data_IF_867718166634
#
_entry.id   IF_867718166634
#
_cell.length_a   1.000
_cell.length_b   1.000
_cell.length_c   1.000
_cell.angle_alpha   90.00
_cell.angle_beta   90.00
_cell.angle_gamma   90.00
#
_symmetry.space_group_name_H-M   'P 1'
#
loop_
_entity.id
_entity.type
_entity.pdbx_description
1 polymer ?
#
# COMPACT_ATOMS: atom_id res chain seq x y z
N UNK A 1 60.75 -1.48 83.08
CA UNK A 1 59.78 -2.31 83.08
C UNK A 1 58.62 -1.49 82.40
N UNK A 2 58.56 -1.27 80.83
CA UNK A 2 57.23 -1.49 80.62
C UNK A 2 57.61 -1.60 78.75
N UNK A 3 57.10 -2.33 78.00
CA UNK A 3 56.61 -3.04 77.09
C UNK A 3 56.03 -2.61 76.18
N UNK A 4 56.24 -1.59 74.73
CA UNK A 4 56.06 -1.29 74.00
C UNK A 4 55.64 -2.08 73.18
N UNK A 5 54.11 -2.01 72.78
CA UNK A 5 53.70 -2.87 71.44
C UNK A 5 53.25 -2.30 70.48
N UNK A 6 53.92 -2.69 69.20
CA UNK A 6 54.25 -2.01 67.92
C UNK A 6 52.44 -2.51 67.41
N UNK A 7 52.06 -0.88 66.88
CA UNK A 7 50.44 -1.16 66.26
C UNK A 7 50.55 -1.17 64.85
N UNK A 8 50.88 -2.50 63.85
CA UNK A 8 51.25 -2.37 62.42
C UNK A 8 49.57 -1.73 61.59
N UNK A 9 49.64 -0.79 61.16
CA UNK A 9 48.75 -0.27 60.39
C UNK A 9 48.87 -0.75 59.40
N UNK A 10 47.45 -2.21 58.76
CA UNK A 10 47.60 -2.37 57.43
C UNK A 10 46.25 -1.55 56.99
N UNK A 11 47.30 -1.03 55.82
CA UNK A 11 46.35 0.08 54.77
C UNK A 11 45.45 -0.95 54.12
N UNK A 12 44.39 -1.19 54.00
CA UNK A 12 43.52 -2.24 53.04
C UNK A 12 42.96 -1.10 51.63
N UNK A 13 43.86 -1.24 51.11
CA UNK A 13 43.45 -0.51 49.55
C UNK A 13 42.39 -0.81 48.63
N UNK A 14 40.99 -0.29 49.18
CA UNK A 14 40.11 -0.90 48.72
C UNK A 14 40.11 -0.13 47.08
N UNK A 15 40.37 -1.30 45.94
CA UNK A 15 40.42 -1.26 44.52
C UNK A 15 38.35 -1.11 44.40
N UNK A 16 38.24 -0.06 43.95
CA UNK A 16 36.88 0.44 43.45
C UNK A 16 36.97 0.24 42.31
N UNK A 17 36.28 -0.76 41.80
CA UNK A 17 36.52 -1.54 40.61
C UNK A 17 34.83 -0.90 39.99
N UNK A 18 34.97 0.35 38.92
CA UNK A 18 34.08 0.69 38.17
C UNK A 18 33.90 0.54 37.05
N UNK A 19 32.78 -0.88 37.02
CA UNK A 19 32.52 -0.97 36.19
C UNK A 19 31.86 -0.19 35.32
N UNK A 20 32.22 0.45 34.64
CA UNK A 20 31.81 1.16 33.17
C UNK A 20 30.87 -0.28 32.14
N UNK A 21 29.67 0.02 32.89
CA UNK A 21 28.56 -0.52 32.04
C UNK A 21 28.70 0.03 30.31
N UNK A 22 29.67 -0.63 29.52
CA UNK A 22 29.84 -0.41 28.22
C UNK A 22 27.96 -0.47 27.75
N UNK A 23 27.26 0.13 27.69
CA UNK A 23 26.02 -0.13 26.75
C UNK A 23 26.07 -1.12 25.45
N UNK A 24 26.29 -1.97 25.65
CA UNK A 24 25.82 -2.81 24.14
C UNK A 24 25.36 -1.99 22.79
N UNK A 25 25.81 -1.15 22.66
CA UNK A 25 25.37 -1.07 21.46
C UNK A 25 25.83 -1.69 20.35
N UNK A 26 24.10 -2.86 20.13
CA UNK A 26 24.33 -4.24 19.04
C UNK A 26 24.75 -3.26 18.10
N UNK A 27 25.85 -3.96 17.19
CA UNK A 27 26.39 -3.38 16.16
C UNK A 27 25.66 -4.85 15.64
N UNK A 28 24.49 -5.05 15.49
CA UNK A 28 23.62 -5.01 13.92
C UNK A 28 23.61 -4.09 12.91
N UNK A 29 24.34 -4.29 11.85
CA UNK A 29 25.03 -3.54 10.74
C UNK A 29 23.43 -3.13 10.48
N UNK A 30 22.67 -1.98 10.43
CA UNK A 30 21.79 -1.63 9.76
C UNK A 30 21.54 -1.89 8.06
N UNK A 31 20.80 -3.14 8.09
CA UNK A 31 20.36 -3.39 6.85
C UNK A 31 19.80 -2.36 5.84
N UNK A 32 21.09 -1.20 6.10
CA UNK A 32 20.67 -0.10 4.78
C UNK A 32 20.45 -0.87 3.58
N UNK A 33 19.24 -0.71 2.74
CA UNK A 33 19.08 -1.33 1.85
C UNK A 33 19.62 -0.45 0.67
N UNK A 34 20.28 -0.51 -0.13
CA UNK A 34 21.11 0.48 -1.43
C UNK A 34 19.76 1.19 -1.58
N UNK A 35 20.40 2.76 -1.63
CA UNK A 35 19.53 3.98 -2.20
C UNK A 35 19.70 3.88 -3.45
N UNK A 36 19.98 2.87 -3.82
CA UNK A 36 19.95 2.78 -5.20
C UNK A 36 18.08 2.26 -6.12
N UNK A 37 17.30 3.77 -6.57
CA UNK A 37 16.37 3.40 -7.14
C UNK A 37 16.12 3.14 -8.46
N UNK A 38 17.16 2.93 -9.23
CA UNK A 38 16.80 2.13 -10.44
C UNK A 38 17.08 0.50 -10.62
N UNK A 39 15.95 0.11 -11.54
CA UNK A 39 15.87 -1.15 -11.44
C UNK A 39 15.65 -1.58 -13.12
N UNK A 40 16.36 -2.53 -13.71
CA UNK A 40 15.67 -3.30 -15.00
C UNK A 40 15.62 -4.39 -14.64
N UNK A 41 13.88 -4.40 -14.90
CA UNK A 41 13.20 -6.15 -14.57
C UNK A 41 12.68 -6.81 -15.71
N UNK A 42 13.20 -6.07 -17.22
CA UNK A 42 12.76 -6.65 -18.15
C UNK A 42 13.05 -7.89 -18.84
N UNK A 43 13.89 -8.63 -17.65
CA UNK A 43 14.71 -10.02 -18.08
C UNK A 43 13.87 -10.97 -16.52
N UNK A 44 13.11 -10.78 -16.09
CA UNK A 44 11.77 -10.96 -15.48
C UNK A 44 10.98 -11.51 -15.30
N UNK A 45 10.05 -12.85 -15.32
CA UNK A 45 8.72 -12.86 -15.07
C UNK A 45 7.84 -12.07 -15.07
N UNK A 46 7.23 -11.15 -14.89
CA UNK A 46 6.08 -10.43 -14.05
C UNK A 46 4.98 -11.40 -13.41
N UNK A 47 4.98 -10.97 -12.73
CA UNK A 47 3.48 -11.94 -11.57
C UNK A 47 2.23 -12.36 -12.01
N UNK A 48 1.91 -11.09 -13.10
CA UNK A 48 0.68 -11.40 -13.87
C UNK A 48 1.35 -10.41 -15.45
N UNK A 49 0.49 -10.81 -16.35
CA UNK A 49 0.57 -10.00 -17.75
C UNK A 49 0.55 -8.88 -17.53
N UNK A 50 2.01 -7.71 -17.77
CA UNK A 50 1.31 -6.10 -17.90
C UNK A 50 1.87 -5.85 -16.40
N UNK A 51 2.37 -6.99 -15.86
CA UNK A 51 2.83 -5.95 -14.01
C UNK A 51 3.94 -5.38 -14.21
N UNK A 52 3.77 -4.70 -14.04
CA UNK A 52 4.94 -3.35 -13.63
C UNK A 52 5.33 -2.83 -12.34
N UNK A 53 6.11 -2.11 -12.24
CA UNK A 53 7.02 -1.16 -11.11
C UNK A 53 7.74 -2.40 -10.30
N UNK A 54 8.24 -2.02 -9.16
CA UNK A 54 9.52 -2.59 -8.33
C UNK A 54 8.90 -4.01 -7.81
N UNK A 55 7.74 -4.11 -7.55
CA UNK A 55 7.47 -5.39 -6.93
C UNK A 55 7.36 -6.36 -8.10
N UNK A 56 6.92 -5.74 -9.11
CA UNK A 56 6.25 -7.03 -9.97
C UNK A 56 7.07 -8.24 -10.82
N UNK A 57 7.94 -8.51 -10.27
CA UNK A 57 8.67 -10.02 -10.41
C UNK A 57 8.45 -10.73 -9.25
N UNK A 58 7.69 -10.26 -8.11
CA UNK A 58 7.61 -11.33 -7.38
C UNK A 58 7.11 -12.85 -7.62
N UNK A 59 7.28 -13.66 -7.40
CA UNK A 59 6.79 -15.06 -7.34
C UNK A 59 5.87 -15.17 -6.77
N UNK A 60 5.36 -14.39 -5.66
CA UNK A 60 3.95 -14.42 -5.19
C UNK A 60 4.19 -16.29 -4.98
N UNK A 61 2.48 -16.06 -4.26
CA UNK A 61 2.32 -18.45 -4.34
C UNK A 61 2.41 -19.04 -5.84
N UNK A 62 3.01 -18.47 -6.65
CA UNK A 62 3.51 -19.12 -7.71
C UNK A 62 4.20 -21.21 -7.29
N UNK A 63 3.44 -22.43 -7.64
CA UNK A 63 3.84 -23.36 -7.35
C UNK A 63 3.12 -23.72 -6.26
N UNK A 64 2.26 -22.85 -5.29
CA UNK A 64 2.18 -23.81 -3.95
C UNK A 64 0.57 -24.15 -3.89
N UNK A 65 0.27 -24.29 -2.93
CA UNK A 65 -1.10 -25.35 -2.76
C UNK A 65 -2.27 -24.41 -2.94
N UNK A 66 -3.08 -24.99 -3.49
CA UNK A 66 -4.65 -24.18 -3.46
C UNK A 66 -5.37 -24.14 -1.75
N UNK A 67 -5.17 -23.11 -1.72
CA UNK A 67 -6.51 -22.64 -0.44
C UNK A 67 -7.52 -22.23 -0.67
N UNK A 68 -8.74 -22.68 -0.31
CA UNK A 68 -9.96 -22.25 -0.98
C UNK A 68 -10.70 -21.76 0.33
N UNK A 69 -11.16 -20.17 0.45
CA UNK A 69 -12.12 -19.65 1.25
C UNK A 69 -13.64 -19.78 0.89
N UNK A 70 -14.13 -20.68 1.80
CA UNK A 70 -15.23 -21.22 1.46
C UNK A 70 -16.48 -20.38 2.85
N UNK A 71 -15.86 -19.75 3.47
CA UNK A 71 -16.86 -19.07 4.49
C UNK A 71 -16.83 -17.46 4.14
N UNK A 72 -17.82 -17.13 4.67
CA UNK A 72 -17.90 -15.27 4.65
C UNK A 72 -17.35 -15.27 6.61
N UNK A 73 -16.85 -16.54 7.69
CA UNK A 73 -16.87 -15.58 9.05
C UNK A 73 -15.78 -15.40 8.80
N UNK A 74 -15.26 -14.15 10.13
CA UNK A 74 -13.92 -13.60 9.99
C UNK A 74 -12.69 -14.98 10.51
N UNK A 75 -13.11 -16.01 11.06
CA UNK A 75 -11.95 -16.57 11.68
C UNK A 75 -12.72 -18.31 11.41
N UNK A 76 -11.43 -19.22 11.53
CA UNK A 76 -12.03 -20.90 11.85
C UNK A 76 -11.45 -21.19 9.80
N UNK A 77 -11.92 -22.65 10.28
CA UNK A 77 -11.68 -23.57 8.70
C UNK A 77 -12.44 -22.77 7.88
N UNK A 78 -11.58 -22.69 6.32
CA UNK A 78 -11.93 -22.27 5.51
C UNK A 78 -12.56 -20.55 5.47
N UNK A 79 -12.17 -20.11 6.74
CA UNK A 79 -12.09 -18.39 6.37
C UNK A 79 -10.61 -17.68 5.90
N UNK A 80 -11.37 -16.71 5.33
CA UNK A 80 -9.92 -16.03 4.80
C UNK A 80 -8.69 -15.72 6.00
N UNK A 81 -8.90 -15.70 7.62
CA UNK A 81 -8.28 -15.39 8.46
C UNK A 81 -7.44 -16.99 8.45
N UNK A 82 -8.01 -17.70 8.32
CA UNK A 82 -7.09 -19.10 8.22
C UNK A 82 -6.21 -19.54 6.97
N UNK A 83 -6.60 -18.95 5.68
CA UNK A 83 -5.77 -18.96 4.51
C UNK A 83 -5.27 -17.99 4.60
N UNK A 84 -4.57 -16.64 4.62
CA UNK A 84 -3.94 -15.69 5.13
C UNK A 84 -2.36 -16.44 6.11
N UNK A 85 -3.00 -16.68 7.20
CA UNK A 85 -2.25 -17.08 8.03
C UNK A 85 -1.57 -18.33 7.76
N UNK A 86 -2.10 -18.81 6.88
CA UNK A 86 -1.37 -20.53 6.75
C UNK A 86 -0.12 -20.42 6.39
N UNK A 87 0.99 -21.60 6.65
CA UNK A 87 2.23 -21.90 6.52
C UNK A 87 2.10 -22.39 4.82
N UNK A 88 3.69 -21.87 4.31
CA UNK A 88 3.94 -22.67 3.31
C UNK A 88 3.42 -21.33 1.94
N UNK A 89 3.83 -21.72 1.00
CA UNK A 89 3.79 -21.54 -0.45
C UNK A 89 2.37 -22.04 -0.49
N UNK A 90 1.22 -20.63 -0.95
CA UNK A 90 -0.14 -20.44 -1.33
C UNK A 90 -0.60 -19.82 -2.46
N UNK A 91 -1.75 -20.56 -2.75
CA UNK A 91 -2.55 -19.20 -3.80
C UNK A 91 -4.38 -19.52 -3.13
N UNK A 92 -4.49 -18.42 -2.43
CA UNK A 92 -6.28 -18.48 -2.05
C UNK A 92 -6.63 -18.29 -3.00
N UNK A 93 -8.24 -18.53 -3.41
CA UNK A 93 -9.10 -18.62 -3.90
C UNK A 93 -10.19 -18.71 -3.38
N UNK A 94 -11.48 -18.44 -4.22
CA UNK A 94 -12.90 -17.81 -3.27
C UNK A 94 -14.27 -18.20 -3.73
N UNK A 95 -14.42 -19.32 -3.26
CA UNK A 95 -15.34 -20.00 -3.43
C UNK A 95 -17.18 -19.81 -3.10
N UNK A 96 -16.82 -18.16 -1.99
CA UNK A 96 -17.95 -17.56 -1.97
C UNK A 96 -17.40 -16.27 -1.94
N UNK A 97 -18.49 -15.40 -2.37
CA UNK A 97 -18.68 -13.76 -2.59
C UNK A 97 -19.66 -13.31 -0.76
N UNK A 98 -19.28 -12.00 -0.35
CA UNK A 98 -20.09 -11.00 0.20
C UNK A 98 -19.05 -10.27 1.56
N UNK A 99 -19.59 -10.44 2.26
CA UNK A 99 -18.81 -8.95 3.46
C UNK A 99 -18.37 -9.92 4.20
N UNK A 100 -17.20 -9.91 4.94
CA UNK A 100 -16.42 -10.86 5.75
C UNK A 100 -16.39 -9.49 6.89
N UNK A 101 -16.78 -9.84 8.56
CA UNK A 101 -16.40 -8.74 9.44
C UNK A 101 -15.53 -8.78 10.26
N UNK A 102 -14.32 -7.95 10.69
CA UNK A 102 -13.23 -8.23 10.92
C UNK A 102 -13.14 -7.48 12.62
N UNK A 103 -12.75 -8.35 13.22
CA UNK A 103 -12.45 -7.08 14.64
C UNK A 103 -11.25 -6.65 14.60
N UNK A 104 -10.31 -7.41 14.01
CA UNK A 104 -8.60 -6.92 14.03
C UNK A 104 -8.13 -7.10 12.35
N UNK A 105 -7.01 -6.19 12.04
CA UNK A 105 -6.20 -6.74 10.80
C UNK A 105 -6.06 -8.06 11.08
N UNK A 106 -6.13 -8.63 9.95
CA UNK A 106 -5.65 -10.03 9.21
C UNK A 106 -3.91 -9.47 8.88
N UNK A 107 -3.13 -10.25 9.97
CA UNK A 107 -1.82 -9.96 9.39
C UNK A 107 -1.22 -10.89 8.60
N UNK A 108 -0.89 -10.95 7.19
CA UNK A 108 0.17 -12.39 6.50
C UNK A 108 1.69 -12.01 6.89
N UNK A 109 1.68 -13.13 7.52
CA UNK A 109 3.45 -12.74 8.33
C UNK A 109 4.04 -14.47 7.14
N UNK A 110 3.47 -15.25 6.66
CA UNK A 110 4.13 -16.21 5.90
C UNK A 110 4.55 -15.73 4.42
N UNK A 111 5.52 -15.90 3.90
CA UNK A 111 5.69 -15.30 2.56
C UNK A 111 5.50 -16.76 1.49
N UNK A 112 5.12 -15.89 0.20
CA UNK A 112 4.93 -16.91 -1.06
C UNK A 112 3.52 -17.06 -1.22
N UNK A 113 2.65 -16.35 -1.21
CA UNK A 113 1.18 -16.16 -1.27
C UNK A 113 0.54 -15.21 -2.84
N UNK A 114 -0.32 -15.50 -2.89
CA UNK A 114 -1.27 -14.75 -3.88
C UNK A 114 -2.57 -15.18 -3.25
N UNK A 115 -3.29 -13.87 -3.23
CA UNK A 115 -4.72 -13.77 -2.87
C UNK A 115 -5.10 -13.06 -4.37
N UNK A 116 -6.16 -14.35 -4.86
CA UNK A 116 -6.73 -14.31 -6.03
C UNK A 116 -8.20 -13.73 -5.42
N UNK A 117 -8.73 -12.73 -5.29
CA UNK A 117 -10.17 -11.77 -5.15
C UNK A 117 -11.45 -12.21 -6.20
N UNK A 118 -10.10 -11.38 -7.07
CA UNK A 118 -10.89 -12.38 -8.69
C UNK A 118 -11.64 -13.32 -8.79
N UNK A 119 -11.23 -14.80 -8.20
CA UNK A 119 -12.20 -15.85 -8.32
C UNK A 119 -13.00 -16.03 -8.02
N UNK A 120 -14.15 -14.85 -6.37
CA UNK A 120 -15.03 -14.47 -5.74
C UNK A 120 -15.85 -14.61 -6.77
N UNK A 121 -17.21 -15.25 -6.49
CA UNK A 121 -18.52 -14.88 -7.28
C UNK A 121 -19.11 -13.39 -7.17
N UNK A 122 -19.69 -13.07 -7.92
CA UNK A 122 -20.29 -11.58 -7.75
C UNK A 122 -20.98 -11.63 -6.03
N UNK A 123 -20.92 -10.36 -5.16
CA UNK A 123 -20.28 -8.99 -6.03
C UNK A 123 -18.24 -9.01 -5.19
N UNK A 124 -18.36 -10.39 -5.19
CA UNK A 124 -16.95 -10.08 -4.78
C UNK A 124 -16.42 -10.24 -3.27
N UNK A 125 -15.59 -9.90 -2.80
CA UNK A 125 -15.03 -9.90 -1.11
C UNK A 125 -15.14 -8.49 -1.03
N UNK A 126 -15.78 -8.11 0.21
CA UNK A 126 -15.71 -7.27 0.73
C UNK A 126 -15.15 -7.23 2.53
N UNK A 127 -14.05 -6.56 3.20
CA UNK A 127 -13.62 -6.89 4.35
C UNK A 127 -13.80 -5.44 5.36
N UNK A 128 -14.77 -5.79 5.94
CA UNK A 128 -15.25 -4.98 7.00
C UNK A 128 -14.49 -4.80 8.16
N UNK A 129 -14.69 -3.00 9.05
CA UNK A 129 -14.54 -3.47 10.08
C UNK A 129 -12.92 -3.34 10.61
N UNK A 130 -11.68 -3.86 9.80
CA UNK A 130 -10.45 -4.18 9.87
C UNK A 130 -9.91 -4.06 8.24
N UNK A 131 -8.56 -3.90 7.94
CA UNK A 131 -8.08 -4.37 6.97
C UNK A 131 -6.82 -5.59 6.90
N UNK A 132 -5.94 -5.80 6.12
CA UNK A 132 -5.15 -6.18 6.04
C UNK A 132 -3.52 -6.17 6.27
N UNK A 133 -2.57 -6.29 6.95
CA UNK A 133 -1.31 -6.46 7.23
C UNK A 133 -0.46 -6.80 6.73
N UNK A 134 0.48 -6.65 5.63
CA UNK A 134 1.60 -7.47 5.11
C UNK A 134 3.01 -7.45 5.69
N UNK A 135 3.62 -8.49 6.49
CA UNK A 135 4.57 -8.30 7.22
C UNK A 135 5.65 -8.98 6.51
N UNK A 136 5.60 -9.61 5.36
CA UNK A 136 6.20 -10.13 5.22
C UNK A 136 6.43 -10.68 3.31
N UNK A 137 7.27 -11.36 2.45
CA UNK A 137 7.94 -11.22 1.30
C UNK A 137 7.16 -11.96 0.22
N UNK A 138 7.18 -11.49 -0.87
CA UNK A 138 6.49 -12.83 -1.89
C UNK A 138 5.08 -12.37 -2.21
N UNK A 139 4.47 -11.12 -2.16
CA UNK A 139 2.76 -11.46 -1.49
C UNK A 139 2.35 -10.87 -2.81
N UNK A 140 1.11 -11.12 -3.53
CA UNK A 140 0.10 -10.52 -4.20
C UNK A 140 -0.55 -10.36 -3.84
N UNK A 141 -1.15 -9.35 -3.92
CA UNK A 141 -2.91 -9.13 -3.57
C UNK A 141 -4.09 -8.79 -4.75
N UNK A 142 -4.99 -9.54 -4.96
CA UNK A 142 -5.68 -8.76 -6.19
C UNK A 142 -7.14 -9.10 -6.13
N UNK A 143 -8.00 -7.80 -6.49
CA UNK A 143 -9.40 -7.85 -6.44
C UNK A 143 -9.97 -7.90 -5.15
N UNK A 144 -9.33 -7.39 -4.08
CA UNK A 144 -10.63 -7.48 -2.71
C UNK A 144 -10.92 -6.03 -2.36
N UNK A 145 -11.75 -5.71 -1.57
CA UNK A 145 -12.20 -4.27 -1.54
C UNK A 145 -12.39 -4.30 0.10
N UNK A 146 -11.55 -3.22 0.76
CA UNK A 146 -11.42 -3.10 1.78
C UNK A 146 -12.05 -2.12 2.78
N UNK A 147 -13.12 -1.89 3.44
CA UNK A 147 -13.75 -0.91 4.09
C UNK A 147 -13.73 -0.51 5.33
N UNK A 148 -12.70 -0.59 6.34
CA UNK A 148 -12.92 -0.49 7.28
C UNK A 148 -13.92 0.18 8.24
N UNK A 149 -14.10 1.27 7.82
CA UNK A 149 -15.33 2.35 8.42
C UNK A 149 -15.13 2.42 10.13
N UNK A 150 -15.68 3.37 10.44
CA UNK A 150 -16.15 3.51 11.83
C UNK A 150 -17.36 2.61 12.58
N UNK A 151 -17.63 1.92 12.18
CA UNK A 151 -18.42 0.96 12.85
C UNK A 151 -17.29 0.61 14.52
N UNK A 152 -18.82 0.07 15.18
CA UNK A 152 -18.16 -0.22 16.66
C UNK A 152 -17.86 -1.79 16.11
N UNK A 153 -17.09 -2.25 17.16
CA UNK A 153 -16.55 -3.26 17.30
C UNK A 153 -15.18 -3.53 16.15
N UNK A 154 -14.74 -2.79 15.33
CA UNK A 154 -13.74 -2.94 14.59
C UNK A 154 -12.07 -2.98 15.07
N UNK A 155 -11.45 -2.81 14.05
CA UNK A 155 -9.83 -2.74 14.49
C UNK A 155 -9.55 -1.47 15.26
N UNK A 156 -8.56 -1.49 16.44
CA UNK A 156 -8.32 -0.19 17.11
C UNK A 156 -8.10 1.13 15.81
N UNK A 157 -8.78 2.34 15.94
CA UNK A 157 -8.93 2.94 15.18
C UNK A 157 -7.56 3.90 14.91
N UNK A 158 -6.96 3.92 15.69
CA UNK A 158 -5.50 4.60 15.28
C UNK A 158 -4.35 3.41 14.70
N UNK A 159 -4.72 2.29 14.40
CA UNK A 159 -4.10 1.46 13.35
C UNK A 159 -5.61 0.74 11.99
N UNK A 160 -6.62 1.48 12.06
CA UNK A 160 -7.52 0.90 11.46
C UNK A 160 -7.42 1.42 9.89
N UNK A 161 -6.30 0.67 9.12
CA UNK A 161 -5.89 0.96 7.93
C UNK A 161 -6.45 -0.07 7.12
N UNK A 162 -6.95 0.23 5.37
CA UNK A 162 -7.24 -0.34 4.82
C UNK A 162 -5.79 -1.71 4.51
N UNK A 163 -4.90 -1.38 3.91
CA UNK A 163 -3.71 -2.61 3.28
C UNK A 163 -2.60 -1.61 3.65
N UNK A 164 -1.75 -2.09 4.15
CA UNK A 164 -0.68 -1.73 4.84
C UNK A 164 0.18 -2.77 4.51
N UNK A 165 1.57 -2.04 4.42
CA UNK A 165 2.60 -3.38 4.20
C UNK A 165 4.06 -2.87 5.29
N UNK A 166 3.87 -3.37 6.53
CA UNK A 166 4.50 -3.42 7.50
C UNK A 166 5.56 -4.09 7.81
N UNK A 167 6.76 -3.64 8.02
CA UNK A 167 8.13 -4.01 8.63
C UNK A 167 8.42 -3.88 10.03
N UNK A 168 9.17 -4.54 10.73
CA UNK A 168 9.41 -4.30 11.95
C UNK A 168 10.03 -3.53 12.24
N UNK A 169 9.15 -1.95 13.39
CA UNK A 169 10.57 -1.22 14.13
C UNK A 169 11.53 -0.74 14.41
N UNK A 170 11.74 -2.47 14.56
CA UNK A 170 13.30 -2.83 15.25
C UNK A 170 14.14 -2.91 14.07
N UNK A 171 13.89 -3.02 13.01
CA UNK A 171 14.48 -3.32 11.33
C UNK A 171 14.94 -4.51 11.35
N UNK A 172 14.30 -5.70 11.88
CA UNK A 172 14.40 -7.21 11.75
C UNK A 172 13.65 -7.82 11.02
N UNK A 173 13.01 -7.25 10.29
CA UNK A 173 12.22 -7.66 9.17
C UNK A 173 12.13 -7.69 8.14
N UNK A 174 12.01 -7.94 6.52
CA UNK A 174 12.25 -7.66 5.56
C UNK A 174 11.37 -7.56 4.71
N UNK A 175 10.59 -6.58 4.34
CA UNK A 175 9.45 -7.24 3.33
C UNK A 175 9.58 -6.08 2.51
N UNK A 176 9.26 -7.31 1.36
CA UNK A 176 10.18 -6.95 -0.04
C UNK A 176 8.88 -7.69 -0.97
N UNK A 177 9.22 -7.54 -2.42
CA UNK A 177 8.23 -7.89 -3.83
C UNK A 177 6.84 -8.26 -3.26
N UNK A 178 5.70 -7.38 -2.84
CA UNK A 178 4.99 -6.79 -2.70
C UNK A 178 4.27 -6.38 -3.59
N UNK A 179 3.01 -6.82 -4.38
CA UNK A 179 2.42 -6.40 -5.25
C UNK A 179 0.68 -6.08 -4.74
N UNK A 180 -0.18 -5.19 -4.86
CA UNK A 180 -1.23 -4.80 -4.31
C UNK A 180 -1.91 -4.43 -5.90
N UNK A 181 -2.56 -4.89 -6.63
CA UNK A 181 -3.45 -4.69 -7.81
C UNK A 181 -4.96 -5.20 -7.88
N UNK A 182 -5.37 -4.00 -8.62
CA UNK A 182 -6.93 -3.75 -8.77
C UNK A 182 -7.67 -4.35 -7.24
N UNK A 183 -7.22 -3.52 -6.54
CA UNK A 183 -8.18 -3.35 -5.29
C UNK A 183 -8.87 -2.03 -4.78
N UNK A 184 -9.96 -2.06 -3.89
CA UNK A 184 -10.63 -1.02 -3.76
C UNK A 184 -10.85 -1.12 -1.72
N UNK A 185 -10.22 0.65 -1.61
CA UNK A 185 -9.67 0.70 -0.22
C UNK A 185 -10.49 2.31 0.02
N UNK A 186 -11.29 1.87 0.67
CA UNK A 186 -12.29 3.03 1.18
C UNK A 186 -12.48 3.36 2.53
N UNK A 187 -12.54 4.45 2.98
CA UNK A 187 -13.50 4.54 4.89
C UNK A 187 -12.59 4.09 5.54
N UNK A 188 -11.46 3.77 5.61
CA UNK A 188 -10.05 4.18 6.25
C UNK A 188 -10.00 5.13 7.58
N UNK A 189 -10.09 4.39 8.79
CA UNK A 189 -9.45 5.58 9.73
C UNK A 189 -8.23 6.02 9.50
N UNK A 190 -7.10 5.46 9.92
CA UNK A 190 -5.78 5.94 9.36
C UNK A 190 -5.13 6.07 8.00
N UNK A 191 -4.94 5.54 7.65
CA UNK A 191 -4.41 5.50 5.54
C UNK A 191 -5.46 4.32 5.08
N UNK A 192 -5.55 4.49 3.95
CA UNK A 192 -6.41 3.66 3.15
C UNK A 192 -4.92 2.43 2.64
N UNK A 193 -3.99 3.50 2.12
CA UNK A 193 -3.03 2.24 1.64
C UNK A 193 -1.40 2.92 2.63
N UNK A 194 -0.73 1.85 2.91
CA UNK A 194 0.59 2.44 3.70
C UNK A 194 1.77 1.61 3.63
N UNK A 195 2.96 1.95 3.50
CA UNK A 195 3.95 1.32 3.69
C UNK A 195 4.52 1.55 5.12
N UNK A 196 5.54 0.79 6.22
CA UNK A 196 5.90 1.29 7.31
C UNK A 196 7.01 0.77 7.80
N UNK A 197 8.45 1.51 8.01
CA UNK A 197 9.34 1.35 8.78
C UNK A 197 10.59 0.56 7.94
N UNK A 198 11.79 0.55 8.22
CA UNK A 198 13.15 0.07 7.63
C UNK A 198 12.94 -1.49 7.22
N UNK A 199 13.51 -1.90 6.34
CA UNK A 199 13.01 -3.00 5.33
C UNK A 199 12.24 -3.51 4.54
N UNK A 200 11.33 -2.23 4.26
CA UNK A 200 10.86 -2.17 3.28
C UNK A 200 10.52 -1.90 2.30
N UNK A 201 10.44 -2.63 0.80
CA UNK A 201 11.25 -2.19 -0.27
C UNK A 201 10.71 -3.12 -1.19
N UNK A 202 10.70 -2.68 -2.42
CA UNK A 202 10.54 -3.11 -3.65
C UNK A 202 8.72 -3.69 -3.80
N UNK A 203 7.98 -2.28 -3.52
CA UNK A 203 6.77 -2.93 -3.23
C UNK A 203 5.82 -2.21 -4.95
N UNK A 204 4.44 -2.32 -5.08
CA UNK A 204 4.00 -1.85 -5.96
C UNK A 204 2.21 -2.20 -5.85
N UNK A 205 1.84 -0.92 -5.60
CA UNK A 205 0.45 -0.62 -5.32
C UNK A 205 0.32 -0.16 -7.24
N UNK A 206 -0.61 -1.08 -7.68
CA UNK A 206 -1.06 -0.56 -9.18
C UNK A 206 -2.54 -0.76 -9.39
N UNK A 207 -3.11 0.07 -9.94
CA UNK A 207 -4.65 -0.19 -10.03
C UNK A 207 -5.88 -0.17 -9.31
N UNK A 208 -5.31 0.82 -8.27
CA UNK A 208 -6.47 0.77 -6.89
C UNK A 208 -7.15 1.88 -7.19
N UNK A 209 -8.16 1.29 -6.72
CA UNK A 209 -9.51 2.74 -5.59
C UNK A 209 -9.23 2.78 -4.15
N UNK A 210 -8.74 4.33 -3.98
CA UNK A 210 -8.05 4.34 -2.91
C UNK A 210 -8.88 5.84 -2.74
N UNK A 211 -10.05 5.99 -1.53
CA UNK A 211 -11.17 6.66 -1.71
C UNK A 211 -11.84 6.79 -0.44
N UNK A 212 -12.22 8.18 -0.12
CA UNK A 212 -13.27 8.22 0.55
C UNK A 212 -12.68 7.77 2.16
N UNK A 213 -11.79 7.68 2.30
CA UNK A 213 -10.70 7.97 3.86
C UNK A 213 -11.49 8.91 4.66
N UNK A 214 -12.33 8.25 5.60
CA UNK A 214 -12.78 9.07 6.99
C UNK A 214 -11.95 10.08 7.36
N UNK A 215 -12.56 11.21 7.48
CA UNK A 215 -12.07 12.73 7.66
C UNK A 215 -12.09 13.25 9.65
N UNK A 216 -13.18 13.94 9.74
CA UNK A 216 -13.21 13.67 11.15
C UNK A 216 -13.84 12.76 11.96
N UNK A 217 -13.58 11.47 12.00
CA UNK A 217 -13.25 10.56 12.40
C UNK A 217 -13.29 9.97 13.98
N UNK A 218 -12.83 8.33 14.22
CA UNK A 218 -12.71 7.94 15.32
C UNK A 218 -11.06 8.11 15.50
N UNK A 219 -10.27 8.68 14.62
CA UNK A 219 -9.17 8.63 14.96
C UNK A 219 -8.29 9.58 16.16
N UNK A 220 -7.55 8.97 17.06
CA UNK A 220 -7.69 9.66 17.80
C UNK A 220 -6.46 10.85 17.65
N UNK A 221 -5.86 11.10 16.93
CA UNK A 221 -5.35 12.57 16.68
C UNK A 221 -6.03 13.53 15.88
N UNK A 222 -7.22 12.90 15.30
CA UNK A 222 -8.08 14.02 15.16
C UNK A 222 -8.54 13.99 13.32
N UNK A 223 -8.44 15.10 12.45
CA UNK A 223 -8.66 14.79 11.46
C UNK A 223 -7.35 13.87 10.63
N UNK A 224 -8.74 12.84 9.52
CA UNK A 224 -7.49 11.70 8.99
C UNK A 224 -8.03 11.91 7.45
N UNK A 225 -8.42 10.99 6.81
CA UNK A 225 -8.65 11.23 5.49
C UNK A 225 -7.37 11.09 4.68
N UNK A 226 -6.87 10.16 4.89
CA UNK A 226 -5.32 9.87 4.03
C UNK A 226 -5.75 9.00 2.78
N UNK A 227 -5.29 8.84 2.22
CA UNK A 227 -4.87 8.25 1.02
C UNK A 227 -4.01 6.98 1.40
N UNK A 228 -2.90 7.08 0.74
CA UNK A 228 -1.26 6.43 0.90
C UNK A 228 -0.43 7.16 1.59
N UNK A 229 0.29 6.29 2.37
CA UNK A 229 1.46 6.47 2.93
C UNK A 229 2.54 5.98 2.73
N UNK A 230 3.86 6.64 2.11
CA UNK A 230 5.24 5.41 1.84
C UNK A 230 5.81 6.54 3.17
N UNK A 231 5.75 5.42 4.15
CA UNK A 231 6.29 6.16 5.75
C UNK A 231 7.90 5.56 5.34
N UNK A 232 8.42 6.20 6.66
CA UNK A 232 9.85 6.29 7.17
C UNK A 232 10.66 5.19 6.38
N UNK A 233 11.92 5.37 5.76
CA UNK A 233 12.83 4.34 5.35
C UNK A 233 12.46 3.32 3.87
N UNK A 234 11.29 3.05 3.52
CA UNK A 234 10.39 2.72 2.62
C UNK A 234 11.01 2.75 1.17
N UNK A 235 11.80 2.07 0.41
CA UNK A 235 12.59 2.66 -0.29
C UNK A 235 12.05 1.11 -1.94
N UNK A 236 11.79 2.18 -2.92
CA UNK A 236 11.95 1.52 -3.99
C UNK A 236 10.48 0.63 -3.92
N UNK A 237 9.33 1.75 -3.67
CA UNK A 237 7.61 1.51 -4.09
C UNK A 237 6.95 2.44 -5.51
N UNK A 238 6.24 1.61 -6.01
CA UNK A 238 5.58 1.97 -7.03
C UNK A 238 4.32 2.59 -6.79
N UNK A 239 3.62 3.67 -7.37
CA UNK A 239 2.21 3.72 -7.18
C UNK A 239 1.99 4.20 -8.79
N UNK A 240 1.01 3.46 -9.37
CA UNK A 240 0.92 3.34 -10.58
C UNK A 240 -0.27 3.10 -11.09
N UNK A 241 -0.89 3.99 -11.75
CA UNK A 241 -2.49 3.67 -12.37
C UNK A 241 -3.68 3.80 -11.33
N UNK A 242 -3.41 4.47 -9.94
CA UNK A 242 -4.40 4.47 -9.28
C UNK A 242 -5.49 5.49 -9.40
N UNK A 243 -6.55 5.33 -8.76
CA UNK A 243 -7.38 6.85 -8.31
C UNK A 243 -7.43 6.95 -7.09
N UNK A 244 -6.86 8.12 -6.91
CA UNK A 244 -7.13 8.80 -5.51
C UNK A 244 -8.67 9.44 -5.27
N UNK A 245 -9.27 9.58 -4.70
CA UNK A 245 -10.67 10.13 -4.78
C UNK A 245 -11.16 10.59 -3.33
N UNK A 246 -11.69 11.63 -2.93
CA UNK A 246 -12.08 12.61 -1.63
C UNK A 246 -11.09 12.01 -0.57
N UNK A 247 -9.94 11.97 -0.75
CA UNK A 247 -8.91 11.82 0.50
C UNK A 247 -8.69 13.06 1.02
N UNK A 248 -8.14 14.11 2.07
CA UNK A 248 -7.92 14.97 2.41
C UNK A 248 -6.76 15.40 1.98
N UNK A 249 -5.55 14.19 2.45
CA UNK A 249 -4.22 14.44 1.74
C UNK A 249 -3.82 13.11 1.57
N UNK A 250 -2.84 12.56 1.18
CA UNK A 250 -1.69 11.74 0.96
C UNK A 250 -1.96 11.11 0.23
N UNK A 251 -1.78 11.52 -1.28
CA UNK A 251 -2.47 11.01 -2.63
C UNK A 251 -1.44 10.74 -3.40
N UNK A 252 -0.03 10.38 -3.11
CA UNK A 252 0.49 9.76 -1.87
C UNK A 252 1.34 10.80 -0.86
N UNK A 253 1.77 10.33 0.47
CA UNK A 253 2.63 11.41 0.79
C UNK A 253 4.12 10.15 1.09
N UNK A 254 5.37 10.81 0.53
CA UNK A 254 6.35 10.45 1.09
C UNK A 254 7.16 10.96 2.40
N UNK A 255 7.41 9.69 3.31
CA UNK A 255 8.13 10.85 4.53
C UNK A 255 10.10 10.50 4.58
N UNK A 256 10.55 10.32 5.12
CA UNK A 256 11.94 11.02 5.05
C UNK A 256 12.41 9.48 4.93
N UNK A 257 13.81 9.14 4.09
CA UNK A 257 14.74 8.47 3.28
C UNK A 257 13.83 7.23 2.47
N UNK A 258 13.22 8.20 2.01
CA UNK A 258 12.00 7.14 1.02
C UNK A 258 13.01 7.42 -0.40
N UNK A 259 11.92 6.21 -1.51
CA UNK A 259 12.26 6.46 -2.57
C UNK A 259 11.14 6.08 -3.44
N UNK A 260 10.49 6.66 -4.40
CA UNK A 260 9.36 6.24 -4.99
C UNK A 260 9.04 6.67 -6.57
N UNK A 261 8.44 5.77 -7.34
CA UNK A 261 8.11 6.17 -8.22
C UNK A 261 6.40 6.24 -8.70
N UNK A 262 5.95 7.61 -8.80
CA UNK A 262 4.55 7.90 -8.95
C UNK A 262 4.34 8.13 -10.31
N UNK A 263 3.02 7.30 -11.03
CA UNK A 263 3.25 7.23 -12.47
C UNK A 263 1.96 7.26 -12.55
N UNK A 264 1.09 7.45 -13.98
CA UNK A 264 -0.36 7.65 -14.27
C UNK A 264 -1.28 7.71 -13.31
N UNK A 265 -1.00 8.49 -11.68
CA UNK A 265 -2.50 8.18 -11.10
C UNK A 265 -3.25 9.35 -11.65
N UNK A 266 -4.74 9.03 -10.94
CA UNK A 266 -5.43 10.13 -10.90
C UNK A 266 -5.57 10.76 -9.84
N UNK A 267 -5.46 11.88 -9.25
CA UNK A 267 -6.09 12.59 -7.66
C UNK A 267 -7.43 13.32 -8.26
N UNK A 268 -8.34 12.88 -7.97
CA UNK A 268 -9.62 14.22 -7.72
C UNK A 268 -10.32 14.17 -6.37
N UNK A 269 -10.27 15.47 -6.08
CA UNK A 269 -11.30 16.85 -4.98
C UNK A 269 -9.75 15.36 -3.71
N UNK A 270 -8.55 16.23 -3.99
CA UNK A 270 -7.71 15.71 -2.84
C UNK A 270 -7.70 17.21 -1.55
N UNK A 271 -8.54 17.41 -1.23
CA UNK A 271 -8.75 18.04 -0.25
C UNK A 271 -7.56 19.15 -0.17
N UNK A 272 -6.64 19.55 0.72
CA UNK A 272 -5.20 20.16 0.71
C UNK A 272 -4.30 19.86 0.57
N UNK A 273 -4.17 19.02 -0.34
CA UNK A 273 -2.64 18.51 -0.86
C UNK A 273 -2.97 17.52 -1.60
N UNK A 274 -2.44 16.92 -3.04
CA UNK A 274 -2.54 15.85 -3.80
C UNK A 274 -1.06 15.05 -3.43
N UNK A 275 -0.05 14.64 -4.08
CA UNK A 275 1.23 14.09 -3.35
C UNK A 275 2.03 15.40 -2.49
N UNK A 276 2.61 14.46 -1.04
CA UNK A 276 2.85 15.27 -0.13
C UNK A 276 4.28 14.43 0.04
N UNK A 277 5.26 15.29 0.47
CA UNK A 277 6.41 15.25 1.03
C UNK A 277 6.95 15.83 2.47
N UNK A 278 7.08 14.94 3.40
CA UNK A 278 7.27 15.04 5.10
C UNK A 278 7.74 14.65 5.89
N UNK A 279 9.30 14.89 6.31
CA UNK A 279 9.85 14.37 7.22
C UNK A 279 9.99 14.28 8.51
N UNK A 280 9.01 15.23 9.06
CA UNK A 280 8.65 15.80 10.32
C UNK A 280 9.17 14.90 11.49
N UNK A 281 9.13 13.86 11.25
CA UNK A 281 9.63 12.51 12.85
C UNK A 281 10.83 11.88 12.19
N UNK A 282 11.30 12.05 11.11
CA UNK A 282 12.47 11.60 10.87
C UNK A 282 12.61 11.99 9.34
N UNK A 283 14.73 12.77 10.05
CA UNK A 283 15.42 13.11 8.46
C UNK A 283 15.72 12.16 7.85
N UNK A 284 15.91 12.45 6.62
CA UNK A 284 16.95 12.18 5.75
C UNK A 284 16.21 12.32 4.14
N UNK A 285 17.08 11.78 3.12
CA UNK A 285 17.01 11.75 1.35
C UNK A 285 15.82 11.26 0.32
N UNK A 286 14.82 11.76 0.40
CA UNK A 286 13.79 11.56 -0.57
C UNK A 286 13.67 11.78 -1.73
N UNK A 287 13.53 10.91 -2.75
CA UNK A 287 13.68 10.37 -3.66
C UNK A 287 12.55 10.57 -4.92
N UNK A 288 11.73 10.95 -5.55
CA UNK A 288 10.77 10.98 -6.65
C UNK A 288 10.92 10.70 -7.80
N UNK A 289 10.51 9.64 -8.70
CA UNK A 289 9.92 10.44 -9.85
C UNK A 289 8.45 10.52 -10.18
N UNK A 290 7.64 11.34 -10.74
CA UNK A 290 6.45 11.83 -10.66
C UNK A 290 5.99 12.20 -12.27
N UNK A 291 5.36 10.87 -12.74
CA UNK A 291 5.33 11.34 -14.85
C UNK A 291 3.66 11.09 -15.20
N UNK A 292 3.36 11.44 -15.81
CA UNK A 292 2.12 11.23 -16.34
C UNK A 292 0.89 11.24 -15.37
N UNK A 293 1.12 11.47 -14.40
CA UNK A 293 0.04 11.83 -13.02
C UNK A 293 -1.18 13.13 -13.32
N UNK A 294 -2.33 12.87 -13.42
CA UNK A 294 -3.57 14.01 -13.71
C UNK A 294 -4.81 13.81 -12.31
N UNK A 295 -4.52 15.39 -12.35
CA UNK A 295 -4.81 16.12 -11.27
C UNK A 295 -6.20 16.64 -11.56
N UNK A 296 -7.46 16.64 -10.61
CA UNK A 296 -8.53 17.27 -10.77
C UNK A 296 -9.33 17.78 -10.11
N UNK A 297 -8.98 18.99 -9.49
CA UNK A 297 -9.74 19.65 -8.35
C UNK A 297 -11.26 19.23 -8.37
N UNK A 298 -11.88 19.18 -6.69
CA UNK A 298 -12.99 18.69 -6.84
C UNK A 298 -14.02 19.59 -5.70
N UNK A 299 -14.81 19.66 -5.51
CA UNK A 299 -15.51 20.36 -4.41
C UNK A 299 -15.04 20.82 -3.12
N UNK A 300 -13.86 19.77 -2.56
CA UNK A 300 -13.43 20.61 -1.04
C UNK A 300 -11.91 20.46 -1.35
N UNK A 301 -11.59 20.58 -2.55
CA UNK A 301 -10.02 20.90 -3.14
C UNK A 301 -9.84 22.58 -2.80
N UNK A 302 -8.90 22.31 -1.50
CA UNK A 302 -8.40 23.97 -0.78
C UNK A 302 -7.07 24.01 -1.92
N UNK A 303 -7.11 24.78 -2.93
CA UNK A 303 -6.07 25.38 -3.11
C UNK A 303 -5.37 24.99 -4.56
N UNK A 304 -4.03 24.68 -4.96
CA UNK A 304 -3.09 24.52 -5.49
C UNK A 304 -1.88 23.71 -5.95
N UNK A 305 -1.52 23.17 -4.54
CA UNK A 305 -0.92 22.73 -4.50
C UNK A 305 -0.94 21.01 -4.35
N UNK A 306 -0.92 21.03 -5.72
CA UNK A 306 -1.07 19.03 -5.94
C UNK A 306 0.24 18.20 -5.85
N UNK A 307 1.78 19.58 -6.02
CA UNK A 307 2.83 18.51 -5.21
C UNK A 307 2.71 19.47 -4.28
N UNK A 308 2.95 19.28 -3.11
CA UNK A 308 3.39 20.11 -1.80
C UNK A 308 4.32 19.81 -0.65
N UNK A 309 5.27 20.12 -0.34
CA UNK A 309 6.47 19.84 0.64
C UNK A 309 6.57 20.16 1.70
N UNK A 310 5.93 19.89 3.16
CA UNK A 310 5.85 20.74 4.45
C UNK A 310 7.33 21.34 4.35
N UNK A 311 7.31 22.38 5.73
CA UNK A 311 7.96 23.31 6.26
C UNK A 311 9.21 22.87 6.75
N UNK A 312 8.83 21.45 7.41
CA UNK A 312 9.94 20.73 8.24
C UNK A 312 10.63 19.65 7.21
N UNK A 313 10.87 20.05 6.21
CA UNK A 313 10.79 18.41 5.43
C UNK A 313 12.76 18.96 5.23
N UNK A 314 13.52 17.96 5.12
CA UNK A 314 14.93 18.42 4.69
C UNK A 314 15.41 18.71 3.54
N UNK A 315 16.23 19.29 3.37
CA UNK A 315 16.56 19.74 2.08
C UNK A 315 16.86 18.90 1.13
N UNK A 316 17.36 17.64 1.35
CA UNK A 316 17.61 16.53 0.96
C UNK A 316 16.58 15.66 0.16
N UNK A 317 15.55 16.50 -0.36
CA UNK A 317 14.70 15.97 -1.62
C UNK A 317 15.11 16.24 -3.02
N UNK A 318 14.56 15.07 -3.87
CA UNK A 318 15.39 15.10 -5.52
C UNK A 318 13.77 14.49 -6.22
N UNK A 319 13.24 15.91 -6.66
CA UNK A 319 12.34 15.12 -7.69
C UNK A 319 12.66 15.58 -9.38
N UNK A 320 12.10 14.57 -9.81
CA UNK A 320 11.88 14.55 -11.46
C UNK A 320 10.36 14.56 -11.28
N UNK A 321 10.38 15.57 -12.13
CA UNK A 321 8.47 16.00 -12.41
C UNK A 321 8.16 16.09 -14.07
N UNK A 322 7.41 14.95 -14.43
CA UNK A 322 7.15 15.10 -16.57
C UNK A 322 5.89 14.98 -17.13
N UNK A 323 4.99 15.62 -17.61
CA UNK A 323 4.39 14.61 -18.07
C UNK A 323 2.82 15.08 -17.08
N UNK A 324 3.01 15.65 -16.61
CA UNK A 324 1.98 15.68 -15.18
C UNK A 324 0.87 17.07 -15.93
N UNK A 325 -0.50 16.81 -15.46
CA UNK A 325 -1.17 17.38 -15.81
C UNK A 325 -2.51 17.73 -15.01
N UNK A 326 -2.84 19.11 -15.16
CA UNK A 326 -4.35 19.32 -14.29
C UNK A 326 -5.53 20.04 -15.10
N UNK A 327 -6.70 18.91 -14.48
CA UNK A 327 -7.51 19.78 -15.06
C UNK A 327 -8.65 20.95 -14.26
N UNK A 328 -8.77 21.67 -14.97
CA UNK A 328 -9.68 22.96 -14.46
C UNK A 328 -10.44 23.53 -15.27
N UNK A 329 -11.60 22.20 -15.76
CA UNK A 329 -12.06 22.86 -17.45
C UNK A 329 -11.09 22.59 -18.78
N UNK A 330 -10.15 22.99 -18.38
CA UNK A 330 -9.43 22.73 -19.90
C UNK A 330 -8.05 22.10 -19.20
N UNK A 331 -7.43 20.87 -20.18
CA UNK A 331 -5.88 20.41 -19.59
C UNK A 331 -4.52 21.49 -19.60
N UNK A 332 -4.45 21.19 -18.85
CA UNK A 332 -2.84 22.36 -18.53
C UNK A 332 -1.72 21.88 -17.88
N UNK A 333 -0.53 21.80 -18.37
CA UNK A 333 0.51 21.24 -17.42
C UNK A 333 0.52 21.67 -16.52
N UNK A 334 0.82 20.95 -15.37
CA UNK A 334 1.17 20.86 -13.45
C UNK A 334 2.73 22.21 -13.69
N UNK A 335 2.44 22.75 -12.88
CA UNK A 335 3.30 23.71 -12.54
C UNK A 335 3.67 23.69 -11.39
N UNK A 336 5.02 23.48 -11.28
CA UNK A 336 5.33 23.34 -9.60
C UNK A 336 5.90 24.88 -8.84
N UNK A 337 5.34 24.85 -8.03
CA UNK A 337 5.33 26.20 -7.02
C UNK A 337 7.04 26.32 -6.60
N UNK A 338 7.33 27.43 -6.11
CA UNK A 338 8.89 28.19 -6.01
C UNK A 338 9.80 26.91 -4.85
N UNK A 339 9.19 26.31 -4.23
CA UNK A 339 9.11 24.71 -2.95
C UNK A 339 9.86 23.64 -3.45
N UNK A 340 8.83 23.55 -4.44
CA UNK A 340 9.30 22.26 -5.22
C UNK A 340 10.11 22.68 -6.19
N UNK A 341 10.04 23.27 -7.11
CA UNK A 341 10.71 23.85 -8.16
C UNK A 341 12.43 23.87 -7.96
N UNK A 342 12.91 24.48 -6.33
CA UNK A 342 13.89 24.32 -6.03
C UNK A 342 14.47 22.74 -5.79
N UNK A 343 13.84 21.91 -5.76
CA UNK A 343 14.34 20.34 -5.45
C UNK A 343 13.93 19.51 -6.67
N UNK A 344 13.58 20.28 -7.87
CA UNK A 344 13.69 19.80 -8.79
C UNK A 344 14.99 19.28 -9.82
N UNK A 345 15.34 18.34 -9.88
CA UNK A 345 15.93 17.50 -10.86
C UNK A 345 15.67 17.00 -12.54
N UNK A 346 16.96 17.11 -13.11
CA UNK A 346 16.68 17.29 -14.46
C UNK A 346 16.60 15.51 -15.11
N UNK A 347 16.95 14.85 -14.30
CA UNK A 347 17.30 13.24 -14.60
C UNK A 347 16.10 12.65 -14.05
N UNK A 348 15.31 11.55 -14.11
CA UNK A 348 14.29 10.88 -13.01
C UNK A 348 15.43 9.96 -11.79
N UNK A 349 15.23 10.21 -10.41
CA UNK A 349 15.99 9.65 -9.38
C UNK A 349 15.84 8.20 -9.20
N UNK A 350 14.40 8.06 -9.97
CA UNK A 350 13.63 6.48 -9.52
C UNK A 350 13.44 6.12 -10.79
N UNK A 351 13.77 4.89 -10.91
CA UNK A 351 13.51 4.30 -12.55
C UNK A 351 13.05 3.09 -12.52
N UNK A 352 12.20 2.43 -12.92
CA UNK A 352 11.96 0.90 -13.26
C UNK A 352 11.68 0.87 -14.86
N UNK A 353 12.03 -0.64 -15.14
CA UNK A 353 11.81 -1.13 -17.06
C UNK A 353 11.54 -2.41 -16.57
N UNK A 354 10.06 -2.85 -17.14
CA UNK A 354 9.85 -2.07 -17.78
C UNK A 354 8.51 -1.15 -17.14
N UNK A 355 8.31 0.26 -17.99
CA UNK A 355 7.21 0.89 -17.28
C UNK A 355 6.75 2.18 -18.67
N UNK A 356 5.20 1.76 -18.53
CA UNK A 356 4.66 2.43 -19.71
C UNK A 356 3.90 3.65 -18.98
N UNK A 357 4.56 4.59 -19.47
CA UNK A 357 3.98 6.24 -18.92
C UNK A 357 2.78 6.20 -20.43
N UNK A 358 1.48 6.44 -20.05
CA UNK A 358 0.83 6.80 -20.42
C UNK A 358 0.18 8.26 -20.94
N UNK A 359 -0.20 9.03 -21.79
CA UNK A 359 -0.17 10.32 -21.65
C UNK A 359 -1.50 10.97 -20.78
N UNK A 360 -1.15 11.43 -19.72
CA UNK A 360 -2.43 11.84 -18.38
C UNK A 360 -3.37 12.59 -19.57
N UNK A 361 -3.48 12.97 -20.56
CA UNK A 361 -4.85 13.71 -21.23
C UNK A 361 -5.82 12.12 -21.34
N UNK A 362 -5.40 11.05 -21.33
CA UNK A 362 -6.05 9.79 -21.69
C UNK A 362 -6.22 9.09 -19.91
N UNK A 363 -5.47 9.18 -19.31
CA UNK A 363 -6.31 8.81 -17.65
C UNK A 363 -6.99 8.54 -17.40
N UNK A 364 -8.29 9.60 -17.37
CA UNK A 364 -9.29 10.08 -16.97
C UNK A 364 -10.31 8.82 -17.23
N UNK A 365 -10.57 8.71 -18.85
CA UNK A 365 -11.20 7.80 -19.05
C UNK A 365 -10.52 6.55 -19.27
N UNK A 366 -9.23 5.77 -19.16
CA UNK A 366 -8.67 4.66 -19.25
C UNK A 366 -8.63 4.38 -17.43
N UNK A 367 -8.56 4.83 -16.34
CA UNK A 367 -8.59 4.69 -15.35
C UNK A 367 -9.75 4.35 -14.62
N UNK A 368 -11.01 5.21 -14.85
CA UNK A 368 -12.38 5.14 -14.58
C UNK A 368 -12.96 3.68 -15.37
N UNK A 369 -12.38 3.35 -16.28
CA UNK A 369 -13.13 2.20 -17.06
C UNK A 369 -12.25 0.79 -15.87
N UNK A 370 -10.64 1.40 -15.91
CA UNK A 370 -9.96 -0.07 -15.30
C UNK A 370 -9.86 -0.51 -13.76
N UNK A 371 -9.85 0.77 -12.90
CA UNK A 371 -9.64 1.15 -11.76
C UNK A 371 -10.15 0.30 -11.04
N UNK A 372 -10.10 -0.39 -9.54
CA UNK A 372 -10.34 -0.80 -8.37
C UNK A 372 -10.69 -2.25 -8.80
N UNK A 373 -11.57 -3.16 -7.23
CA UNK A 373 -11.72 -4.45 -7.70
C UNK A 373 -12.36 -4.92 -8.19
N UNK A 374 -13.22 -4.76 -9.08
CA UNK A 374 -14.09 -5.88 -10.14
C UNK A 374 -14.50 -4.34 -10.93
N UNK A 375 -14.09 -3.78 -12.24
CA UNK A 375 -13.72 -2.75 -12.94
C UNK A 375 -15.45 -3.10 -13.54
N UNK A 376 -15.66 -4.58 -14.38
CA UNK A 376 -16.55 -5.26 -14.96
C UNK A 376 -17.80 -5.17 -14.19
N UNK A 377 -17.68 -5.66 -13.04
CA UNK A 377 -19.02 -5.58 -11.64
C UNK A 377 -18.88 -5.28 -10.76
N UNK A 378 -18.80 -3.68 -10.79
CA UNK A 378 -18.27 -2.32 -9.91
C UNK A 378 -19.67 -2.73 -8.21
N UNK A 379 -19.87 -2.84 -7.74
CA UNK A 379 -20.44 -2.77 -6.17
C UNK A 379 -20.78 -1.49 -6.15
N UNK A 380 -22.11 -0.71 -5.98
CA UNK A 380 -22.25 0.65 -5.81
C UNK A 380 -22.03 1.56 -4.90
N UNK A 381 -20.98 1.11 -4.03
CA UNK A 381 -19.64 2.02 -3.81
C UNK A 381 -19.06 2.81 -4.47
N UNK A 382 -18.14 1.50 -5.25
CA UNK A 382 -17.11 1.48 -6.19
C UNK A 382 -17.71 2.19 -7.47
N UNK A 383 -18.94 2.05 -7.76
CA UNK A 383 -19.68 2.63 -9.26
C UNK A 383 -20.22 4.11 -8.84
N UNK A 384 -20.03 4.51 -7.35
CA UNK A 384 -21.07 5.86 -7.14
C UNK A 384 -19.75 6.89 -7.51
N UNK A 385 -18.34 6.22 -6.06
CA UNK A 385 -17.04 7.08 -6.36
C UNK A 385 -17.16 7.09 -7.89
N UNK A 386 -16.49 6.33 -8.58
CA UNK A 386 -16.13 6.45 -10.41
C UNK A 386 -16.72 7.56 -10.81
N UNK A 387 -18.36 7.58 -10.61
CA UNK A 387 -19.16 8.29 -11.28
C UNK A 387 -19.26 9.92 -10.72
N UNK A 388 -18.81 10.12 -9.48
CA UNK A 388 -18.77 11.38 -8.43
C UNK A 388 -17.37 11.75 -9.38
N UNK A 389 -16.64 10.88 -9.95
CA UNK A 389 -15.25 12.09 -10.38
C UNK A 389 -15.84 12.26 -11.68
N UNK A 390 -16.37 11.73 -12.57
CA UNK A 390 -16.95 11.68 -14.20
C UNK A 390 -18.04 13.24 -14.17
N UNK A 391 -18.63 13.55 -12.65
CA UNK A 391 -19.72 14.16 -12.53
C UNK A 391 -18.91 15.26 -11.92
N UNK A 392 -17.69 15.48 -11.33
CA UNK A 392 -17.12 16.43 -10.80
C UNK A 392 -17.75 16.74 -9.57
N UNK A 393 -18.20 15.85 -8.75
CA UNK A 393 -19.36 15.91 -7.80
C UNK A 393 -19.04 14.92 -6.32
N UNK A 394 -19.65 14.94 -5.05
CA UNK A 394 -19.10 13.58 -4.18
C UNK A 394 -18.07 14.92 -3.03
N UNK A 395 -17.77 14.31 -2.11
CA UNK A 395 -17.24 14.81 -1.28
C UNK A 395 -15.83 13.86 -0.09
N UNK A 396 -15.41 14.85 0.44
CA UNK A 396 -14.44 14.29 2.06
C UNK A 396 -15.29 14.17 2.81
N UNK A 397 -15.26 13.22 3.38
CA UNK A 397 -16.99 12.51 4.44
C UNK A 397 -16.14 12.28 5.77
N UNK A 398 -16.80 12.11 6.92
CA UNK A 398 -16.33 11.92 8.07
C UNK A 398 -16.68 10.50 8.68
N UNK A 399 -17.89 10.13 8.16
CA UNK A 399 -18.43 8.43 7.75
C UNK A 399 -18.87 8.37 6.93
N UNK A 400 -19.02 6.71 6.78
CA UNK A 400 -19.59 5.91 5.66
C UNK A 400 -21.26 6.21 5.70
N UNK A 401 -21.56 6.59 6.63
CA UNK A 401 -22.99 6.24 6.71
C UNK A 401 -23.70 7.78 6.05
N UNK A 402 -22.56 9.03 5.55
CA UNK A 402 -23.25 9.81 5.08
C UNK A 402 -22.97 9.92 3.23
N UNK A 403 -22.86 8.62 3.11
CA UNK A 403 -23.03 8.00 1.78
C UNK A 403 -23.56 6.37 1.57
N UNK A 404 -24.39 6.25 2.49
CA UNK A 404 -25.50 5.10 2.69
C UNK A 404 -25.00 4.30 3.24
N UNK A 405 -23.69 3.98 4.16
CA UNK A 405 -23.39 2.91 5.03
C UNK A 405 -22.51 1.85 3.93
N UNK A 406 -22.55 0.90 5.02
CA UNK A 406 -21.58 -0.46 4.24
C UNK A 406 -22.52 -1.25 3.11
N UNK A 407 -22.36 -1.67 2.43
CA UNK A 407 -23.60 -2.47 1.80
C UNK A 407 -23.63 -3.92 1.95
N UNK A 408 -24.74 -4.25 2.10
CA UNK A 408 -25.14 -5.68 2.16
C UNK A 408 -25.77 -6.48 1.39
N UNK A 409 -24.91 -7.06 0.67
CA UNK A 409 -24.82 -8.00 -0.35
C UNK A 409 -25.44 -9.21 0.48
N UNK A 410 -26.45 -9.94 -0.43
CA UNK A 410 -26.42 -11.77 -0.14
C UNK A 410 -25.16 -12.22 -0.27
N UNK A 411 -24.62 -13.37 0.67
CA UNK A 411 -23.88 -14.40 0.30
C UNK A 411 -23.88 -15.16 -1.20
N UNK A 412 -23.06 -15.07 -1.55
CA UNK A 412 -23.13 -15.79 -2.59
C UNK A 412 -22.03 -16.92 -2.79
N UNK A 413 -22.29 -17.56 -3.74
CA UNK A 413 -21.08 -18.83 -3.62
C UNK A 413 -21.04 -19.89 -5.11
N UNK A 414 -20.03 -20.56 -5.39
CA UNK A 414 -19.63 -21.30 -6.22
C UNK A 414 -18.71 -22.08 -6.08
N UNK A 415 -18.60 -23.16 -7.25
CA UNK A 415 -17.50 -24.25 -6.99
C UNK A 415 -16.70 -23.84 -7.85
N UNK A 416 -15.32 -23.93 -7.77
CA UNK A 416 -14.12 -23.79 -8.20
C UNK A 416 -13.61 -25.24 -8.80
N UNK A 417 -13.33 -25.10 -10.28
CA UNK A 417 -12.34 -26.38 -10.91
C UNK A 417 -11.41 -25.91 -11.32
N UNK A 418 -10.17 -25.79 -10.66
CA UNK A 418 -8.90 -25.65 -11.19
C UNK A 418 -8.31 -26.46 -12.12
N UNK A 419 -7.31 -26.22 -12.84
CA UNK A 419 -6.39 -27.21 -14.19
C UNK A 419 -6.23 -28.48 -13.12
N UNK A 420 -5.74 -29.72 -14.20
CA UNK A 420 -5.90 -30.66 -13.78
C UNK A 420 -4.38 -31.32 -13.03
N UNK A 421 -3.47 -30.35 -13.99
CA UNK A 421 -1.87 -30.32 -13.68
C UNK A 421 -2.06 -28.31 -13.40
N UNK A 422 -2.23 -28.16 -11.90
CA UNK A 422 -1.89 -26.68 -11.77
C UNK A 422 -0.40 -25.87 -11.97
N UNK A 423 -0.07 -26.86 -11.51
CA UNK A 423 2.04 -26.46 -11.74
C UNK A 423 2.64 -26.81 -12.91
N UNK A 424 2.19 -27.33 -13.65
CA UNK A 424 2.37 -27.65 -15.40
C UNK A 424 2.23 -25.97 -15.95
N UNK A 425 3.38 -26.29 -16.85
CA UNK A 425 2.95 -24.62 -17.93
C UNK A 425 3.34 -25.81 -19.48
N UNK A 426 1.70 -25.60 -19.90
CA UNK A 426 1.61 -26.18 -21.52
C UNK A 426 1.77 -25.39 -22.79
N UNK A 427 1.64 -24.06 -22.21
CA UNK A 427 2.23 -23.35 -23.41
C UNK A 427 3.46 -23.03 -23.68
N UNK A 428 4.66 -23.30 -22.41
CA UNK A 428 5.79 -22.93 -22.31
C UNK A 428 6.36 -21.12 -21.98
N UNK A 429 5.21 -20.20 -21.77
CA UNK A 429 5.24 -18.87 -21.37
C UNK A 429 5.97 -18.94 -20.24
N UNK A 430 6.08 -19.64 -19.39
CA UNK A 430 6.78 -19.20 -17.53
C UNK A 430 5.51 -19.25 -16.82
N UNK A 431 4.65 -18.91 -16.92
CA UNK A 431 3.01 -19.15 -16.26
C UNK A 431 2.67 -20.90 -15.85
N UNK A 432 2.32 -20.87 -15.01
CA UNK A 432 1.71 -22.34 -14.28
C UNK A 432 -0.08 -22.04 -15.08
N UNK A 433 0.05 -23.14 -15.20
CA UNK A 433 -1.27 -23.65 -15.74
C UNK A 433 -2.44 -22.81 -14.78
N UNK A 434 -2.18 -22.96 -13.29
CA UNK A 434 -2.86 -22.42 -12.57
C UNK A 434 -2.63 -20.87 -12.34
N UNK A 435 -1.52 -20.12 -12.54
CA UNK A 435 -1.54 -18.91 -13.03
C UNK A 435 -2.75 -18.36 -14.65
N UNK A 436 -2.63 -18.99 -15.36
CA UNK A 436 -3.18 -18.53 -16.22
C UNK A 436 -5.04 -18.65 -15.86
N UNK A 437 -5.31 -19.71 -15.20
CA UNK A 437 -6.62 -19.93 -15.00
C UNK A 437 -7.04 -19.01 -14.06
N UNK A 438 -6.25 -18.15 -13.50
CA UNK A 438 -6.35 -17.20 -12.63
C UNK A 438 -6.41 -15.80 -13.43
N UNK A 439 -5.58 -15.53 -14.75
CA UNK A 439 -4.96 -14.62 -15.34
C UNK A 439 -6.99 -14.30 -16.24
N UNK A 440 -7.29 -15.38 -16.52
CA UNK A 440 -8.50 -15.76 -16.95
C UNK A 440 -9.83 -15.13 -16.49
N UNK A 441 -9.64 -14.85 -14.80
CA UNK A 441 -10.59 -14.75 -14.03
C UNK A 441 -10.50 -13.05 -14.13
N UNK A 442 -8.84 -12.45 -13.73
CA UNK A 442 -9.09 -10.97 -14.17
C UNK A 442 -9.12 -10.71 -15.05
N UNK A 443 -9.06 -11.01 -16.20
CA UNK A 443 -9.55 -10.33 -17.31
C UNK A 443 -10.84 -10.03 -17.52
N UNK A 444 -11.70 -11.24 -16.56
CA UNK A 444 -13.11 -10.89 -16.47
C UNK A 444 -13.78 -10.05 -15.82
N UNK A 445 -12.71 -9.51 -14.61
CA UNK A 445 -13.28 -8.79 -13.84
C UNK A 445 -12.91 -7.78 -14.12
N UNK A 446 -11.93 -7.36 -14.92
CA UNK A 446 -11.36 -5.92 -15.62
C UNK A 446 -11.72 -5.59 -16.64
N UNK A 447 -12.31 -6.31 -17.60
CA UNK A 447 -12.79 -5.65 -19.13
C UNK A 447 -14.39 -5.67 -18.81
N UNK A 448 -14.79 -4.59 -18.93
CA UNK A 448 -16.39 -4.00 -18.86
C UNK A 448 -17.23 -4.88 -20.35
#
# INVERSE_FOLDING_TARGET
>A
MRRSVLVGSVMVAILVLVVLSAGSCRLFPSLQLPFDATRDLSGGLPVFPGAEGFGSTTVAGRGGDLIRVTTLNASGPGSLEAALTASGRRVVVFEVGGVIELSQNIRITEPFITVAGQTAPSPGITLIGAGIDVGTHDVLIQHIRVRPGDAPGGADPENRDGIAVTGDSRGGTLVYNVVIDHCSVTWAIDEGMSTWYEGVSDITFSNNLIAENLSESLHPKGEHSKGLLVGDHSRRISVIGNVFAHNMRRNPLLKGDTSALIANNLVFNGGTQAIGFSDAERSGRSIATITGNLFIPGPDTAGTDYVWRGRETSDEIELFMDGNLVDIGDLVDFTPNAAIAAVAVAVPPVTVVPLTVEPASELEASLLASAGAFPADRDEVDARIIQSIADRSGSIIDSQDEVGGYPSPGATSRTLVPPADPHGDENGNGYTNLEEWLHGFSNSAEMP
#
